data_IF_299603518062
#
_entry.id   IF_299603518062
#
_cell.length_a   1.000
_cell.length_b   1.000
_cell.length_c   1.000
_cell.angle_alpha   90.00
_cell.angle_beta   90.00
_cell.angle_gamma   90.00
#
_symmetry.space_group_name_H-M   'P 1'
#
loop_
_entity.id
_entity.type
_entity.pdbx_description
1 polymer ?
#
# COMPACT_ATOMS: atom_id res chain seq x y z
N UNK A 1 -32.65 -65.34 -25.54
CA UNK A 1 -32.13 -63.36 -26.03
C UNK A 1 -32.28 -62.77 -24.97
N UNK A 2 -31.23 -62.30 -25.29
CA UNK A 2 -30.35 -60.95 -24.21
C UNK A 2 -30.97 -59.77 -24.08
N UNK A 3 -31.87 -59.20 -23.39
CA UNK A 3 -31.43 -57.42 -23.76
C UNK A 3 -31.31 -57.07 -22.12
N UNK A 4 -30.08 -56.41 -22.65
CA UNK A 4 -29.28 -55.41 -21.31
C UNK A 4 -29.90 -53.85 -21.16
N UNK A 5 -30.51 -53.68 -19.78
CA UNK A 5 -31.07 -51.84 -19.75
C UNK A 5 -29.72 -51.24 -19.92
N UNK A 6 -29.94 -49.95 -20.58
CA UNK A 6 -28.52 -48.79 -20.57
C UNK A 6 -28.39 -48.34 -19.29
N UNK A 7 -27.83 -48.04 -18.17
CA UNK A 7 -27.12 -47.22 -17.18
C UNK A 7 -27.04 -45.89 -17.68
N UNK A 8 -27.92 -45.22 -17.08
CA UNK A 8 -27.85 -44.14 -17.46
C UNK A 8 -26.46 -43.02 -16.36
N UNK A 9 -25.71 -42.93 -16.95
CA UNK A 9 -24.38 -42.07 -16.28
C UNK A 9 -24.72 -40.59 -16.09
N UNK A 10 -25.20 -40.22 -14.85
CA UNK A 10 -25.01 -38.77 -14.36
C UNK A 10 -23.81 -37.63 -14.75
N UNK A 11 -24.10 -36.65 -15.42
CA UNK A 11 -23.19 -35.64 -15.74
C UNK A 11 -22.39 -35.06 -14.40
N UNK A 12 -20.90 -35.45 -14.79
CA UNK A 12 -19.94 -35.34 -13.73
C UNK A 12 -19.72 -33.79 -13.69
N UNK A 13 -20.10 -32.92 -12.93
CA UNK A 13 -20.14 -30.86 -13.31
C UNK A 13 -18.98 -30.91 -12.64
N UNK A 14 -17.67 -31.30 -12.63
CA UNK A 14 -16.33 -31.09 -12.38
C UNK A 14 -15.46 -29.94 -13.06
N UNK A 15 -16.29 -28.63 -12.83
CA UNK A 15 -16.03 -27.58 -13.52
C UNK A 15 -15.14 -27.13 -12.60
N UNK A 16 -13.77 -27.46 -13.35
CA UNK A 16 -12.45 -26.49 -12.51
C UNK A 16 -12.54 -24.99 -12.49
N UNK A 17 -13.59 -23.72 -12.01
CA UNK A 17 -12.93 -22.71 -12.03
C UNK A 17 -11.72 -22.38 -12.77
N UNK A 18 -12.26 -21.87 -13.85
CA UNK A 18 -11.28 -21.18 -15.22
C UNK A 18 -10.32 -19.89 -14.03
N UNK A 19 -9.05 -19.89 -14.21
CA UNK A 19 -8.08 -18.81 -13.97
C UNK A 19 -8.83 -17.75 -14.16
N UNK A 20 -9.34 -17.29 -14.96
CA UNK A 20 -9.59 -15.58 -15.29
C UNK A 20 -11.51 -15.45 -14.16
N UNK A 21 -11.68 -16.58 -13.79
CA UNK A 21 -13.10 -16.29 -12.80
C UNK A 21 -12.20 -16.44 -11.23
N UNK A 22 -11.34 -16.82 -10.98
CA UNK A 22 -10.44 -16.87 -9.83
C UNK A 22 -10.00 -15.22 -9.78
N UNK A 23 -9.07 -14.92 -10.61
CA UNK A 23 -8.88 -13.27 -10.76
C UNK A 23 -9.93 -12.29 -10.52
N UNK A 24 -11.39 -12.34 -11.52
CA UNK A 24 -11.87 -11.62 -11.14
C UNK A 24 -12.90 -11.51 -9.59
N UNK A 25 -13.00 -12.83 -9.37
CA UNK A 25 -13.33 -12.85 -7.99
C UNK A 25 -12.83 -12.53 -6.74
N UNK A 26 -11.40 -12.46 -6.90
CA UNK A 26 -10.36 -11.58 -5.90
C UNK A 26 -10.58 -10.48 -6.20
N UNK A 27 -10.30 -9.59 -6.81
CA UNK A 27 -10.76 -8.41 -7.42
C UNK A 27 -12.31 -7.97 -6.55
N UNK A 28 -13.18 -8.43 -6.77
CA UNK A 28 -14.22 -8.39 -6.39
C UNK A 28 -14.36 -8.52 -4.53
N UNK A 29 -13.80 -9.49 -4.19
CA UNK A 29 -13.84 -9.64 -2.97
C UNK A 29 -12.95 -8.31 -2.50
N UNK A 30 -11.70 -7.94 -3.01
CA UNK A 30 -11.19 -6.49 -2.17
C UNK A 30 -12.11 -5.35 -2.12
N UNK A 31 -13.09 -5.26 -2.69
CA UNK A 31 -13.70 -3.98 -2.95
C UNK A 31 -14.81 -4.23 -1.79
N UNK A 32 -15.54 -5.84 -1.51
CA UNK A 32 -16.06 -5.65 -0.01
C UNK A 32 -15.20 -5.60 1.02
N UNK A 33 -14.24 -5.90 1.34
CA UNK A 33 -13.83 -5.79 2.58
C UNK A 33 -14.01 -4.48 3.13
N UNK A 34 -13.49 -3.41 2.63
CA UNK A 34 -14.02 -2.22 2.86
C UNK A 34 -15.28 -2.12 3.34
N UNK A 35 -16.66 -2.36 2.77
CA UNK A 35 -18.09 -2.44 3.64
C UNK A 35 -18.09 -3.42 5.13
N UNK A 36 -17.31 -4.15 4.69
CA UNK A 36 -17.25 -5.53 5.68
C UNK A 36 -16.54 -5.12 7.32
N UNK A 37 -15.49 -4.54 6.80
CA UNK A 37 -14.83 -3.50 7.81
C UNK A 37 -15.15 -2.25 8.54
N UNK A 38 -16.66 -1.82 8.38
CA UNK A 38 -16.93 -0.56 8.74
C UNK A 38 -16.68 0.55 8.08
N UNK A 39 -15.61 0.79 7.11
CA UNK A 39 -15.01 1.63 6.95
C UNK A 39 -16.49 2.97 6.33
N UNK A 40 -16.60 4.04 6.81
CA UNK A 40 -16.89 5.20 6.76
C UNK A 40 -16.71 5.44 5.61
N UNK A 41 -17.59 6.56 4.36
CA UNK A 41 -17.52 6.98 3.25
C UNK A 41 -16.50 8.30 3.61
N UNK A 42 -16.84 8.73 4.84
CA UNK A 42 -15.69 9.94 4.75
C UNK A 42 -14.21 9.00 4.90
N UNK A 43 -13.82 8.47 5.83
CA UNK A 43 -12.44 7.43 5.80
C UNK A 43 -11.86 7.77 4.30
N UNK A 44 -12.83 7.23 3.61
CA UNK A 44 -12.19 6.97 1.58
C UNK A 44 -12.02 8.28 1.74
N UNK A 45 -12.62 9.08 1.79
CA UNK A 45 -12.79 10.55 1.54
C UNK A 45 -10.95 11.80 2.03
N UNK A 46 -10.72 11.24 2.94
CA UNK A 46 -9.91 11.37 3.86
C UNK A 46 -8.75 10.82 3.74
N UNK A 47 -8.64 9.84 3.03
CA UNK A 47 -7.65 8.67 2.07
C UNK A 47 -7.33 9.26 0.88
N UNK A 48 -8.54 9.96 0.24
CA UNK A 48 -8.58 10.63 -1.21
C UNK A 48 -7.49 11.84 -1.17
N UNK A 49 -7.96 12.34 -0.26
CA UNK A 49 -7.49 13.99 -0.09
C UNK A 49 -6.30 13.41 0.55
N UNK A 50 -5.69 12.87 1.31
CA UNK A 50 -4.11 12.43 2.05
C UNK A 50 -3.51 12.31 0.76
N UNK A 51 -3.94 11.29 -0.52
CA UNK A 51 -2.84 11.20 -1.59
C UNK A 51 -2.94 12.24 -2.77
N UNK A 52 -3.87 13.21 -2.53
CA UNK A 52 -4.06 14.51 -3.09
C UNK A 52 -2.37 15.43 -2.59
N UNK A 53 -2.70 15.82 -1.28
CA UNK A 53 -1.70 16.41 -0.34
C UNK A 53 -0.57 15.74 -0.68
N UNK A 54 -0.07 14.29 -1.52
CA UNK A 54 0.86 13.43 -1.12
C UNK A 54 1.69 14.17 -2.72
N UNK A 55 0.69 14.04 -4.02
CA UNK A 55 0.93 15.10 -4.98
C UNK A 55 1.44 16.26 -4.79
N UNK A 56 0.63 16.77 -4.23
CA UNK A 56 0.56 18.85 -4.22
C UNK A 56 2.03 19.07 -3.60
N UNK A 57 2.05 18.40 -2.33
CA UNK A 57 3.14 18.97 -1.31
C UNK A 57 4.75 18.05 -1.75
N UNK A 58 4.68 16.82 -1.80
CA UNK A 58 5.92 16.11 -1.86
C UNK A 58 6.13 16.18 -3.64
N UNK A 59 4.70 15.71 -4.66
CA UNK A 59 4.97 15.79 -6.03
C UNK A 59 5.76 17.46 -6.67
N UNK A 60 4.95 18.41 -6.22
CA UNK A 60 5.05 19.35 -7.08
C UNK A 60 6.79 20.11 -7.04
N UNK A 61 7.18 19.74 -5.12
CA UNK A 61 8.92 19.97 -5.10
C UNK A 61 9.98 19.02 -5.76
N UNK A 62 9.17 17.39 -5.51
CA UNK A 62 9.93 16.76 -6.08
C UNK A 62 10.25 16.55 -7.57
N UNK A 63 9.06 17.28 -8.53
CA UNK A 63 8.93 17.39 -10.00
C UNK A 63 9.40 18.67 -10.24
N UNK A 64 8.86 19.92 -9.80
CA UNK A 64 9.79 20.81 -9.59
C UNK A 64 11.90 20.32 -10.03
N UNK A 65 12.30 20.13 -8.67
CA UNK A 65 13.73 19.86 -8.43
C UNK A 65 14.04 18.55 -9.67
N UNK A 66 13.15 17.54 -9.95
CA UNK A 66 13.29 16.85 -11.46
C UNK A 66 13.62 17.50 -12.48
N UNK A 67 12.87 18.45 -12.80
CA UNK A 67 12.66 19.07 -14.15
C UNK A 67 13.50 20.18 -14.25
N UNK A 68 13.64 20.78 -13.02
CA UNK A 68 15.35 22.33 -13.07
C UNK A 68 16.55 21.87 -13.38
N UNK A 69 16.56 20.06 -13.27
CA UNK A 69 17.63 19.75 -13.32
C UNK A 69 19.43 20.48 -12.97
N UNK A 70 19.43 20.51 -11.97
CA UNK A 70 20.80 21.07 -11.56
C UNK A 70 21.92 20.48 -12.51
N UNK A 71 22.86 21.00 -12.91
CA UNK A 71 24.19 20.22 -13.73
C UNK A 71 24.95 19.67 -13.50
N UNK A 72 24.74 19.00 -12.25
CA UNK A 72 25.79 18.55 -11.66
C UNK A 72 25.00 17.69 -10.71
N UNK A 73 23.95 16.87 -10.75
CA UNK A 73 23.56 15.82 -9.56
C UNK A 73 24.08 14.73 -9.11
N UNK A 74 24.48 15.18 -8.00
CA UNK A 74 24.96 13.65 -6.99
C UNK A 74 24.32 12.67 -7.21
N UNK A 75 24.79 11.64 -7.41
CA UNK A 75 24.38 10.52 -7.70
C UNK A 75 23.02 9.59 -6.69
N UNK A 76 22.82 10.01 -5.26
CA UNK A 76 22.14 9.28 -4.50
C UNK A 76 21.43 10.62 -4.04
N UNK A 77 21.12 11.79 -4.40
CA UNK A 77 19.82 12.93 -3.98
C UNK A 77 18.95 12.58 -5.48
N UNK A 78 19.60 12.15 -6.53
CA UNK A 78 18.73 12.20 -7.94
C UNK A 78 18.33 10.82 -7.56
N UNK A 79 18.66 9.38 -6.84
CA UNK A 79 18.06 8.47 -6.35
C UNK A 79 16.56 8.61 -6.03
N UNK A 80 17.01 9.62 -5.16
CA UNK A 80 16.36 9.90 -3.95
C UNK A 80 14.70 10.72 -4.41
N UNK A 81 15.12 11.82 -5.36
CA UNK A 81 14.41 12.46 -5.87
C UNK A 81 13.74 11.85 -6.95
N UNK A 82 13.67 10.60 -7.56
CA UNK A 82 13.50 9.97 -8.47
C UNK A 82 12.37 9.02 -7.92
N UNK A 83 13.03 8.57 -6.72
CA UNK A 83 12.26 7.67 -6.11
C UNK A 83 10.92 8.27 -5.82
N UNK A 84 11.12 9.43 -4.96
CA UNK A 84 9.82 10.25 -4.54
C UNK A 84 8.90 10.92 -5.68
N UNK A 85 10.10 10.66 -6.63
CA UNK A 85 8.77 11.55 -7.70
C UNK A 85 8.19 10.50 -8.31
N UNK A 86 8.53 9.01 -8.45
CA UNK A 86 8.02 8.00 -8.60
C UNK A 86 6.84 7.62 -7.98
N UNK A 87 6.97 7.77 -6.30
CA UNK A 87 6.07 7.27 -5.49
C UNK A 87 5.03 8.23 -5.22
N UNK A 88 4.72 9.62 -5.77
CA UNK A 88 3.87 10.74 -6.44
C UNK A 88 3.03 10.26 -7.41
N UNK A 89 3.80 9.69 -8.38
CA UNK A 89 2.76 9.06 -9.26
C UNK A 89 2.00 7.82 -9.36
N UNK A 90 2.45 7.19 -8.04
CA UNK A 90 1.52 5.98 -7.81
C UNK A 90 0.56 6.59 -7.06
N UNK A 91 0.86 7.91 -6.46
CA UNK A 91 -0.43 8.04 -5.63
C UNK A 91 -1.57 8.61 -6.25
N UNK A 92 -1.21 9.18 -7.40
CA UNK A 92 -2.43 9.56 -8.40
C UNK A 92 -3.14 8.20 -8.39
N UNK A 93 -2.57 6.88 -8.33
CA UNK A 93 -3.63 5.64 -8.96
C UNK A 93 -4.15 5.47 -7.13
N UNK A 94 -4.02 6.42 -5.95
CA UNK A 94 -4.40 6.40 -4.94
C UNK A 94 -5.76 6.92 -4.96
N UNK A 95 -5.66 7.91 -5.82
CA UNK A 95 -6.47 8.43 -5.79
C UNK A 95 -8.22 8.22 -6.22
N UNK A 96 -7.79 7.20 -7.43
CA UNK A 96 -8.94 6.32 -7.93
C UNK A 96 -9.41 5.09 -6.72
N UNK A 97 -8.16 4.02 -6.25
CA UNK A 97 -8.37 3.11 -5.86
C UNK A 97 -7.65 3.41 -4.56
N UNK A 98 -8.37 4.07 -3.47
CA UNK A 98 -6.94 4.75 -2.28
C UNK A 98 -6.88 3.25 -1.41
N UNK A 99 -7.85 2.30 -0.91
CA UNK A 99 -7.07 1.17 -0.30
C UNK A 99 -6.54 0.22 -1.14
N UNK A 100 -6.45 0.29 -2.38
CA UNK A 100 -5.30 -0.35 -2.86
C UNK A 100 -4.04 -0.63 -2.84
N UNK A 101 -3.74 1.04 -2.59
CA UNK A 101 -2.56 2.34 -2.60
C UNK A 101 -2.25 2.05 -1.39
N UNK A 102 -2.84 1.55 0.00
CA UNK A 102 -2.14 1.78 1.02
C UNK A 102 -1.16 1.16 1.59
N UNK A 103 -0.49 -0.19 0.44
CA UNK A 103 1.02 -0.41 0.63
C UNK A 103 2.20 0.77 0.33
N UNK A 104 0.99 1.77 -0.96
CA UNK A 104 2.29 3.29 -0.96
C UNK A 104 2.59 4.09 0.54
N UNK A 105 1.49 4.00 1.30
CA UNK A 105 1.34 4.95 2.44
C UNK A 105 2.46 3.99 3.17
N UNK A 106 2.15 2.49 3.80
CA UNK A 106 3.07 1.73 4.85
C UNK A 106 4.48 2.29 4.55
N UNK A 107 4.81 1.87 2.89
CA UNK A 107 5.74 2.85 2.42
C UNK A 107 6.46 4.24 3.17
N UNK A 108 6.15 4.60 2.69
CA UNK A 108 6.54 6.30 2.99
C UNK A 108 6.24 5.88 4.59
N UNK A 109 5.59 5.60 5.41
CA UNK A 109 5.43 5.54 6.77
C UNK A 109 6.55 4.61 7.25
N UNK A 110 7.05 3.57 6.97
CA UNK A 110 8.10 2.74 7.18
C UNK A 110 9.59 3.61 6.58
N UNK A 111 9.52 4.33 6.03
CA UNK A 111 10.62 5.18 5.28
C UNK A 111 11.12 5.95 6.30
N UNK A 112 10.03 7.03 6.74
CA UNK A 112 10.63 7.90 7.71
C UNK A 112 10.03 7.64 9.33
N UNK A 113 9.65 5.99 9.71
CA UNK A 113 9.88 5.71 10.53
C UNK A 113 11.84 5.43 10.97
N UNK A 114 12.28 4.57 9.75
CA UNK A 114 13.80 4.27 10.21
C UNK A 114 14.23 5.67 9.69
N UNK A 115 13.86 6.35 9.05
CA UNK A 115 14.96 7.81 9.06
C UNK A 115 15.02 8.47 9.82
N UNK A 116 13.76 8.46 10.80
CA UNK A 116 13.80 9.39 11.78
C UNK A 116 14.30 8.78 13.35
N UNK A 117 14.63 7.37 13.02
CA UNK A 117 15.09 6.51 14.31
C UNK A 117 16.79 6.21 13.85
N UNK A 118 16.91 6.21 12.77
CA UNK A 118 18.37 5.62 12.29
C UNK A 118 19.11 6.90 11.95
N UNK A 119 18.60 7.94 11.59
CA UNK A 119 19.76 9.17 10.85
C UNK A 119 19.06 10.62 11.97
N UNK A 120 17.74 10.88 12.19
CA UNK A 120 17.60 11.88 12.90
C UNK A 120 18.00 12.41 14.31
N UNK A 121 17.59 10.49 14.83
CA UNK A 121 17.57 10.12 16.60
C UNK A 121 19.06 10.28 17.13
N UNK A 122 20.09 9.80 16.12
CA UNK A 122 21.32 10.09 16.63
C UNK A 122 22.03 11.48 16.60
N UNK A 123 21.37 11.89 15.50
CA UNK A 123 21.98 13.70 15.42
C UNK A 123 21.54 14.63 16.34
N UNK A 124 20.06 14.00 16.79
CA UNK A 124 19.71 14.95 18.08
C UNK A 124 20.08 14.44 19.56
N UNK A 125 20.92 13.11 19.50
CA UNK A 125 21.02 13.06 20.87
C UNK A 125 22.68 13.44 21.06
N UNK A 126 22.93 13.67 20.06
CA UNK A 126 24.54 14.17 19.88
C UNK A 126 24.25 16.12 19.76
N UNK A 127 23.24 16.74 19.38
CA UNK A 127 22.82 17.91 19.61
C UNK A 127 23.50 18.58 18.36
N UNK A 128 23.90 17.74 17.41
CA UNK A 128 23.92 17.74 16.00
C UNK A 128 22.66 17.94 15.10
N UNK A 129 21.51 17.75 14.95
CA UNK A 129 20.35 18.14 14.95
C UNK A 129 20.49 19.37 14.00
N UNK A 130 20.23 20.22 14.75
CA UNK A 130 19.98 21.76 14.55
C UNK A 130 20.99 22.32 13.62
N UNK A 131 20.60 23.19 12.60
CA UNK A 131 21.24 23.43 11.59
C UNK A 131 21.98 22.89 10.62
N UNK A 132 21.93 21.40 10.80
CA UNK A 132 22.30 20.26 9.78
C UNK A 132 21.38 20.33 8.73
N UNK A 133 22.19 19.75 7.54
CA UNK A 133 20.97 18.78 6.65
C UNK A 133 20.09 18.45 6.78
N UNK A 134 19.83 17.84 7.74
CA UNK A 134 19.04 16.61 8.04
C UNK A 134 18.14 17.34 8.52
N UNK A 135 17.89 18.14 9.31
CA UNK A 135 17.15 19.00 9.92
C UNK A 135 15.63 19.83 9.14
N UNK A 136 15.98 20.12 8.51
CA UNK A 136 14.60 19.99 7.03
C UNK A 136 13.76 19.05 6.62
N UNK A 137 14.48 17.73 6.49
CA UNK A 137 14.00 17.11 6.34
C UNK A 137 13.60 15.95 7.72
N UNK A 138 14.16 15.88 8.79
CA UNK A 138 13.71 15.57 9.67
C UNK A 138 12.79 16.62 10.41
N UNK A 139 12.12 17.20 10.21
CA UNK A 139 10.74 17.99 10.48
C UNK A 139 9.43 17.98 9.60
N UNK A 140 10.18 17.86 7.87
CA UNK A 140 9.03 16.78 7.11
C UNK A 140 8.68 15.56 7.58
N UNK A 141 9.29 15.21 8.06
CA UNK A 141 9.24 13.00 8.06
C UNK A 141 8.65 13.28 9.12
N UNK A 142 8.96 13.95 10.13
CA UNK A 142 7.90 13.81 11.56
C UNK A 142 6.67 14.21 11.42
N UNK A 143 6.21 15.22 10.80
CA UNK A 143 5.12 15.61 10.32
C UNK A 143 4.41 14.55 9.36
N UNK A 144 4.89 14.01 8.26
CA UNK A 144 4.37 13.38 7.64
C UNK A 144 4.27 11.72 8.33
N UNK A 145 4.97 11.44 9.76
CA UNK A 145 4.67 10.29 10.33
C UNK A 145 3.24 10.44 11.10
N UNK A 146 3.18 11.50 11.42
CA UNK A 146 1.91 11.92 12.55
C UNK A 146 0.42 11.72 11.47
N UNK A 147 0.75 12.27 10.01
CA UNK A 147 -0.25 13.02 9.02
C UNK A 147 -0.67 11.08 8.70
N UNK A 148 0.58 10.59 8.36
CA UNK A 148 0.21 8.90 8.29
C UNK A 148 -0.51 8.09 9.38
N UNK A 149 -0.25 8.35 10.41
CA UNK A 149 -0.50 7.30 11.47
C UNK A 149 -1.97 7.59 11.96
N UNK A 150 -2.38 9.29 11.53
CA UNK A 150 -3.96 9.48 11.43
C UNK A 150 -4.52 9.34 9.95
N UNK A 151 -4.36 9.01 8.95
CA UNK A 151 -4.85 8.80 8.24
C UNK A 151 -5.10 7.56 7.65
N UNK A 152 -3.67 6.75 8.00
CA UNK A 152 -3.79 5.12 7.32
C UNK A 152 -5.13 4.29 8.60
N UNK A 153 -5.67 3.60 7.77
CA UNK A 153 -6.86 2.65 8.34
C UNK A 153 -6.08 1.59 9.40
N UNK A 154 -5.52 2.02 10.05
CA UNK A 154 -5.02 0.65 10.77
C UNK A 154 -5.62 -0.40 10.90
N UNK A 155 -6.35 -0.75 10.84
CA UNK A 155 -7.23 -1.58 11.50
C UNK A 155 -8.03 -1.95 10.21
N UNK A 156 -7.87 -1.78 8.70
CA UNK A 156 -7.69 -2.37 7.53
C UNK A 156 -6.49 -3.17 7.33
N UNK A 157 -5.48 -2.25 7.75
CA UNK A 157 -4.20 -2.85 7.55
C UNK A 157 -4.24 -3.99 7.94
N UNK A 158 -3.68 -4.00 9.49
CA UNK A 158 -3.82 -5.47 10.33
C UNK A 158 -4.95 -6.49 9.90
N UNK A 159 -5.99 -6.52 9.54
CA UNK A 159 -7.11 -7.30 8.77
C UNK A 159 -6.06 -7.44 7.70
N UNK A 160 -6.12 -6.90 6.80
CA UNK A 160 -5.82 -7.29 5.64
C UNK A 160 -4.25 -8.03 5.04
N UNK A 161 -3.48 -7.34 5.74
CA UNK A 161 -1.92 -7.71 5.07
C UNK A 161 -1.32 -8.52 6.67
N UNK A 162 -1.59 -8.86 7.77
CA UNK A 162 -1.32 -9.19 8.96
C UNK A 162 -1.88 -10.40 9.41
N UNK A 163 -3.02 -10.53 9.86
CA UNK A 163 -4.36 -11.30 10.34
C UNK A 163 -4.71 -12.16 9.05
N UNK A 164 -5.01 -11.55 7.66
CA UNK A 164 -5.88 -12.53 6.56
C UNK A 164 -4.75 -13.48 5.88
N UNK A 165 -3.27 -13.69 6.34
CA UNK A 165 -2.64 -14.31 5.87
C UNK A 165 -2.44 -15.67 5.75
N UNK A 166 -3.38 -16.59 6.89
CA UNK A 166 -3.77 -17.78 6.36
C UNK A 166 -4.96 -18.62 6.61
N UNK A 167 -6.21 -18.83 6.57
CA UNK A 167 -7.34 -19.78 6.80
C UNK A 167 -7.39 -21.18 6.05
N UNK A 168 -6.33 -21.48 5.31
CA UNK A 168 -6.83 -22.44 4.06
C UNK A 168 -5.77 -23.70 4.05
N UNK A 169 -4.79 -23.57 5.55
CA UNK A 169 -4.51 -25.14 5.82
C UNK A 169 -4.36 -25.94 6.90
N UNK A 170 -5.59 -25.31 7.85
CA UNK A 170 -6.23 -25.97 8.71
C UNK A 170 -7.50 -27.13 8.53
N UNK A 171 -8.16 -26.61 7.83
CA UNK A 171 -9.15 -27.69 6.76
C UNK A 171 -9.17 -28.74 6.09
N UNK A 172 -7.74 -29.12 5.61
CA UNK A 172 -7.20 -30.40 4.94
C UNK A 172 -6.18 -31.27 5.27
N UNK A 173 -6.31 -31.63 7.15
CA UNK A 173 -5.55 -31.96 7.75
C UNK A 173 -6.81 -33.03 8.46
N UNK A 174 -7.76 -32.68 8.44
CA UNK A 174 -8.71 -33.44 9.20
C UNK A 174 -9.82 -34.29 8.86
N UNK A 175 -9.53 -34.71 7.42
CA UNK A 175 -10.01 -35.73 6.21
C UNK A 175 -8.87 -36.21 5.36
N UNK A 176 -7.81 -36.84 6.20
CA UNK A 176 -6.85 -37.81 6.37
C UNK A 176 -6.89 -38.78 7.56
#
# INVERSE_FOLDING_TARGET
MVTVTPSQAAPNKSSKPTMSANAAAHTKRFFQVAPLLGLSRFRIMVLRFFYAVIILLLGVQVWTEIVTHPVAWQPLPAVAFSFWGALSALAILGLVNPLKMIPLLLIQFGYKLIWLLMVAYPLWAANQLVLSQAQGLTKANLLGVVLDLLVIPWGYVFKQYILLSHPEQGALNLSQ
#
